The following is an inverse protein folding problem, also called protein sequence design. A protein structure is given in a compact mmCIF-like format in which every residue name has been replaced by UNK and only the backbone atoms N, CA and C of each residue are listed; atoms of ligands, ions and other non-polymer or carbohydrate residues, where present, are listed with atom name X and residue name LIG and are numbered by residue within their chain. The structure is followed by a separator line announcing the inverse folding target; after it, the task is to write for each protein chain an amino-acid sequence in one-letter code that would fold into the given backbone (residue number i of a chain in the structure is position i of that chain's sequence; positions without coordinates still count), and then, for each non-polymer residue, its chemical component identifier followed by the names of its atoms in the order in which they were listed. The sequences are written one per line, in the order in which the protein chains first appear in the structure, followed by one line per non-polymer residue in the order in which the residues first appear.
data_IF_014460660194
#
_entry.id   IF_014460660194
#
_cell.length_a   1.000
_cell.length_b   1.000
_cell.length_c   1.000
_cell.angle_alpha   90.00
_cell.angle_beta   90.00
_cell.angle_gamma   90.00
#
_symmetry.space_group_name_H-M   'P 1'
#
loop_
_entity.id
_entity.type
_entity.pdbx_description
1 polymer ?
#
# COMPACT_ATOMS: atom_id res chain seq x y z
N UNK A 1 -11.51 25.25 -3.60
CA UNK A 1 -10.53 24.06 -3.02
C UNK A 1 -9.37 24.29 -3.58
N UNK A 2 -8.17 23.89 -2.66
CA UNK A 2 -7.04 23.94 -2.26
C UNK A 2 -6.59 23.33 -3.58
N UNK A 3 -6.14 24.14 -4.72
CA UNK A 3 -5.24 23.48 -6.20
C UNK A 3 -4.32 21.84 -5.39
N UNK A 4 -4.01 20.90 -5.69
CA UNK A 4 -3.20 20.13 -5.37
C UNK A 4 -2.30 20.33 -6.31
N UNK A 5 -0.91 20.06 -5.71
CA UNK A 5 0.02 19.91 -6.50
C UNK A 5 0.83 18.70 -6.46
N UNK A 6 1.11 17.61 -7.21
CA UNK A 6 1.89 16.92 -7.33
C UNK A 6 3.36 16.87 -7.24
N UNK A 7 3.86 16.99 -6.29
CA UNK A 7 5.25 17.37 -5.98
C UNK A 7 6.17 16.53 -5.21
N UNK A 8 5.68 15.80 -4.26
CA UNK A 8 5.87 14.41 -3.08
C UNK A 8 5.03 13.73 -3.55
N UNK A 9 5.63 12.47 -2.97
CA UNK A 9 4.72 10.92 -2.74
C UNK A 9 3.33 10.98 -2.17
N UNK A 10 3.17 11.79 -1.00
CA UNK A 10 2.48 12.31 -0.47
C UNK A 10 1.42 12.40 -1.12
N UNK A 11 1.50 13.08 -1.98
CA UNK A 11 0.53 13.90 -2.64
C UNK A 11 -0.09 12.94 -4.18
N UNK A 12 0.29 11.43 -4.29
CA UNK A 12 0.35 10.73 -5.27
C UNK A 12 -1.13 10.08 -4.85
N UNK A 13 -1.36 9.71 -4.15
CA UNK A 13 -3.07 9.42 -3.59
C UNK A 13 -4.09 10.32 -3.71
N UNK A 14 -3.77 11.45 -3.31
CA UNK A 14 -4.96 12.45 -3.69
C UNK A 14 -5.05 12.57 -5.44
N UNK A 15 -3.71 13.14 -5.68
CA UNK A 15 -3.32 13.53 -7.18
C UNK A 15 -4.02 12.59 -8.21
N UNK A 16 -3.63 11.32 -7.37
CA UNK A 16 -4.20 10.16 -8.80
C UNK A 16 -5.68 10.14 -8.80
N UNK A 17 -6.28 10.42 -7.34
CA UNK A 17 -8.35 10.39 -7.14
C UNK A 17 -8.67 11.71 -8.08
N UNK A 18 -7.88 12.72 -8.31
CA UNK A 18 -8.28 14.13 -8.78
C UNK A 18 -7.85 14.04 -10.08
N UNK A 19 -6.92 13.37 -10.91
CA UNK A 19 -6.43 13.09 -12.03
C UNK A 19 -7.81 12.43 -13.12
N UNK A 20 -7.84 11.14 -11.90
CA UNK A 20 -8.77 9.93 -12.68
C UNK A 20 -10.22 10.58 -12.54
N UNK A 21 -11.16 11.80 -11.83
CA UNK A 21 -11.68 12.43 -11.65
C UNK A 21 -12.10 13.20 -12.92
N UNK A 22 -10.94 14.26 -13.20
CA UNK A 22 -10.52 14.87 -14.55
C UNK A 22 -10.87 14.16 -15.81
N UNK A 23 -9.84 12.74 -15.91
CA UNK A 23 -10.28 12.20 -16.88
C UNK A 23 -11.92 12.05 -17.40
N UNK A 24 -12.33 11.45 -16.27
CA UNK A 24 -13.85 10.73 -15.86
C UNK A 24 -14.63 11.59 -16.74
N UNK A 25 -14.37 13.20 -15.83
CA UNK A 25 -15.34 14.54 -16.50
C UNK A 25 -15.30 14.32 -18.24
N UNK A 26 -13.96 13.96 -18.63
CA UNK A 26 -13.55 14.09 -19.91
C UNK A 26 -13.96 13.58 -20.92
N UNK A 27 -14.71 12.28 -20.52
CA UNK A 27 -14.69 10.75 -20.67
C UNK A 27 -13.11 10.36 -21.59
N UNK A 28 -12.21 10.28 -20.83
CA UNK A 28 -11.02 10.03 -21.67
C UNK A 28 -10.30 8.99 -21.05
N UNK A 29 -10.87 8.66 -19.41
CA UNK A 29 -10.25 7.77 -18.68
C UNK A 29 -10.41 6.20 -19.22
N UNK A 30 -11.27 5.87 -19.74
CA UNK A 30 -11.23 4.71 -20.92
C UNK A 30 -9.95 4.52 -21.46
N UNK A 31 -9.58 5.50 -22.41
CA UNK A 31 -8.12 5.38 -23.50
C UNK A 31 -7.05 5.30 -22.24
N UNK A 32 -6.70 5.96 -20.89
CA UNK A 32 -5.93 5.88 -20.05
C UNK A 32 -5.70 5.27 -19.50
N UNK A 33 -6.74 4.17 -18.71
CA UNK A 33 -6.52 3.54 -17.77
C UNK A 33 -5.70 2.74 -17.84
N UNK A 34 -4.87 2.25 -16.73
CA UNK A 34 -3.09 1.48 -16.79
C UNK A 34 -4.06 0.08 -16.83
N UNK A 35 -4.88 -0.34 -16.06
CA UNK A 35 -5.48 -1.55 -15.61
C UNK A 35 -6.48 -2.21 -16.45
N UNK A 36 -6.74 -1.53 -17.62
CA UNK A 36 -7.35 -2.08 -18.53
C UNK A 36 -6.45 -2.36 -19.74
N UNK A 37 -6.76 -3.94 -19.97
CA UNK A 37 -5.63 -4.81 -20.59
C UNK A 37 -5.75 -4.59 -22.25
N UNK A 38 -7.04 -4.06 -22.52
CA UNK A 38 -7.52 -3.71 -24.05
C UNK A 38 -8.25 -2.41 -24.51
N UNK A 39 -7.42 -1.17 -23.83
CA UNK A 39 -8.55 0.39 -23.79
C UNK A 39 -8.45 0.12 -25.44
N UNK A 40 -9.69 0.95 -25.69
CA UNK A 40 -9.63 1.78 -26.84
C UNK A 40 -8.53 2.65 -27.33
N UNK A 41 -8.22 2.47 -28.82
CA UNK A 41 -7.23 3.58 -29.26
C UNK A 41 -7.92 4.76 -29.47
N UNK A 42 -7.39 6.22 -29.07
CA UNK A 42 -7.78 7.64 -29.08
C UNK A 42 -8.33 7.20 -31.22
N UNK A 43 -8.73 8.31 -31.53
CA UNK A 43 -9.43 8.56 -32.73
C UNK A 43 -8.31 9.36 -33.24
N UNK A 44 -7.85 8.31 -34.52
CA UNK A 44 -7.05 8.81 -35.72
C UNK A 44 -7.93 9.79 -36.25
N UNK A 45 -6.46 11.43 -37.14
CA UNK A 45 -7.24 11.81 -37.94
C UNK A 45 -8.03 11.80 -39.27
N UNK A 46 -9.12 11.99 -39.31
CA UNK A 46 -9.86 11.28 -40.46
C UNK A 46 -9.41 11.65 -41.85
N UNK A 47 -9.34 10.91 -42.54
CA UNK A 47 -8.73 10.91 -44.10
C UNK A 47 -9.84 11.89 -44.66
N UNK A 48 -9.35 13.04 -45.35
CA UNK A 48 -10.58 13.82 -46.65
C UNK A 48 -11.10 12.85 -47.36
N UNK A 49 -12.05 13.17 -47.84
CA UNK A 49 -12.69 12.46 -49.33
C UNK A 49 -12.15 13.31 -50.04
N UNK A 50 -11.25 12.10 -51.05
CA UNK A 50 -10.67 12.21 -52.27
C UNK A 50 -11.64 13.42 -53.40
N UNK A 51 -11.61 14.27 -53.90
CA UNK A 51 -12.32 15.15 -54.54
C UNK A 51 -12.40 14.77 -56.09
N UNK A 52 -11.05 14.38 -56.05
CA UNK A 52 -10.15 14.18 -57.69
C UNK A 52 -10.28 12.22 -57.96
N UNK A 53 -10.64 11.56 -57.29
CA UNK A 53 -11.15 10.08 -57.38
C UNK A 53 -12.22 10.48 -57.67
N UNK A 54 -13.19 11.24 -57.22
CA UNK A 54 -14.67 11.20 -57.32
C UNK A 54 -15.04 12.19 -58.89
N UNK A 55 -14.22 12.98 -59.24
CA UNK A 55 -14.10 13.50 -60.55
C UNK A 55 -13.97 12.57 -61.59
N UNK A 56 -12.78 11.85 -61.36
CA UNK A 56 -12.36 10.68 -62.07
C UNK A 56 -13.48 9.59 -62.58
N UNK A 57 -14.28 9.17 -61.67
CA UNK A 57 -15.74 8.58 -61.78
C UNK A 57 -16.76 9.15 -62.30
N UNK A 58 -16.62 10.05 -61.91
CA UNK A 58 -18.29 11.01 -62.82
C UNK A 58 -17.61 11.12 -64.36
N UNK A 59 -16.32 11.43 -64.63
CA UNK A 59 -15.65 11.41 -65.94
C UNK A 59 -15.79 10.14 -66.63
N UNK A 60 -15.51 9.11 -66.02
CA UNK A 60 -15.44 7.70 -66.37
C UNK A 60 -17.04 7.38 -66.89
N UNK A 61 -18.14 7.60 -65.95
CA UNK A 61 -19.59 7.21 -66.25
C UNK A 61 -19.26 8.04 -67.00
N UNK A 62 -19.59 9.62 -67.26
CA UNK A 62 -19.78 10.17 -68.83
C UNK A 62 -19.37 9.84 -70.29
N UNK A 63 -18.07 9.26 -70.22
CA UNK A 63 -17.19 8.82 -70.87
C UNK A 63 -18.05 7.00 -71.30
N UNK A 64 -18.39 6.17 -70.67
CA UNK A 64 -19.12 5.25 -71.09
C UNK A 64 -20.39 5.37 -71.23
N UNK A 65 -21.22 6.33 -71.74
CA UNK A 65 -22.03 6.90 -72.46
C UNK A 65 -23.22 6.54 -71.29
N UNK A 66 -23.37 6.14 -70.08
CA UNK A 66 -23.81 5.39 -68.61
C UNK A 66 -25.36 6.60 -68.32
N UNK A 67 -26.01 6.73 -68.11
CA UNK A 67 -27.34 7.74 -67.99
C UNK A 67 -27.08 8.58 -67.00
N UNK A 68 -28.05 9.81 -67.13
CA UNK A 68 -27.93 10.82 -66.11
C UNK A 68 -27.96 10.43 -64.14
N UNK A 69 -27.94 8.77 -64.27
CA UNK A 69 -28.53 8.28 -62.85
C UNK A 69 -27.36 7.83 -62.40
N UNK A 70 -26.32 7.47 -63.02
CA UNK A 70 -24.98 6.90 -62.79
C UNK A 70 -24.23 7.96 -61.90
N UNK A 71 -24.00 9.43 -62.83
CA UNK A 71 -23.37 10.59 -62.26
C UNK A 71 -24.73 11.04 -61.29
N UNK A 72 -25.74 11.03 -60.62
CA UNK A 72 -26.44 11.11 -59.59
C UNK A 72 -26.21 10.48 -58.37
N UNK A 73 -25.98 8.73 -59.03
CA UNK A 73 -25.34 7.75 -57.85
C UNK A 73 -23.73 7.95 -57.15
N UNK A 74 -23.13 8.35 -58.02
CA UNK A 74 -21.38 9.04 -57.49
C UNK A 74 -21.39 10.37 -56.96
N UNK A 75 -22.67 11.53 -57.35
CA UNK A 75 -22.36 12.41 -56.40
C UNK A 75 -22.96 12.07 -55.19
N UNK A 76 -24.25 12.06 -54.36
CA UNK A 76 -24.75 10.91 -53.52
C UNK A 76 -23.63 10.21 -52.93
N UNK A 77 -22.87 9.40 -53.85
CA UNK A 77 -22.11 8.24 -52.68
C UNK A 77 -21.19 9.49 -52.16
N UNK A 78 -20.73 10.76 -52.85
CA UNK A 78 -19.57 11.55 -52.48
C UNK A 78 -20.17 12.55 -51.72
N UNK A 79 -21.81 13.06 -51.65
CA UNK A 79 -22.02 13.78 -50.39
C UNK A 79 -22.22 12.99 -49.06
N UNK A 80 -22.49 11.59 -49.23
CA UNK A 80 -22.93 10.63 -47.88
C UNK A 80 -21.34 10.50 -47.44
N UNK A 81 -20.11 10.22 -48.23
CA UNK A 81 -18.75 10.30 -47.80
C UNK A 81 -18.38 11.54 -47.28
N UNK A 82 -18.66 12.47 -47.37
CA UNK A 82 -18.75 13.88 -47.19
C UNK A 82 -19.10 14.34 -45.97
N UNK A 83 -20.05 13.85 -45.63
CA UNK A 83 -20.98 14.16 -44.47
C UNK A 83 -20.63 13.21 -43.33
N UNK A 84 -20.33 12.32 -43.51
CA UNK A 84 -19.30 10.87 -42.66
C UNK A 84 -18.24 11.01 -42.18
N UNK A 85 -17.31 12.53 -43.17
CA UNK A 85 -15.73 12.74 -43.07
C UNK A 85 -16.30 14.37 -41.84
N UNK A 86 -17.29 14.79 -42.17
CA UNK A 86 -17.79 15.88 -41.18
C UNK A 86 -18.06 15.68 -39.76
N UNK A 87 -18.86 14.51 -39.48
CA UNK A 87 -19.08 13.72 -38.48
C UNK A 87 -18.01 13.23 -37.70
N UNK A 88 -17.26 12.42 -38.36
CA UNK A 88 -15.83 12.46 -37.78
C UNK A 88 -14.86 12.64 -37.31
N UNK A 89 -14.61 14.15 -38.53
CA UNK A 89 -13.87 15.21 -38.16
C UNK A 89 -14.32 15.92 -36.55
N UNK A 90 -15.37 16.18 -36.57
CA UNK A 90 -15.96 16.93 -35.50
C UNK A 90 -15.94 16.63 -34.33
N UNK A 91 -15.79 14.71 -34.00
CA UNK A 91 -15.55 13.62 -33.31
C UNK A 91 -13.86 13.57 -32.78
N UNK A 92 -13.39 13.96 -33.79
CA UNK A 92 -11.94 14.04 -33.50
C UNK A 92 -11.69 15.10 -32.61
N UNK A 93 -12.10 16.34 -33.44
CA UNK A 93 -11.71 17.91 -32.91
C UNK A 93 -11.90 17.98 -31.38
N UNK A 94 -13.48 17.15 -31.25
CA UNK A 94 -13.57 17.35 -29.89
C UNK A 94 -12.94 16.60 -28.86
N UNK A 95 -12.96 15.56 -29.42
CA UNK A 95 -11.39 14.25 -28.11
C UNK A 95 -10.45 15.15 -28.45
N UNK A 96 -9.72 15.93 -29.23
CA UNK A 96 -8.52 16.66 -29.23
C UNK A 96 -8.87 17.71 -28.05
N UNK A 97 -9.91 18.18 -27.95
CA UNK A 97 -9.88 19.60 -27.49
C UNK A 97 -9.50 19.13 -25.78
N UNK A 98 -10.63 17.89 -25.08
CA UNK A 98 -10.37 17.36 -24.26
C UNK A 98 -9.17 16.62 -23.88
N UNK A 99 -8.57 16.58 -25.06
CA UNK A 99 -7.16 15.69 -24.38
C UNK A 99 -6.07 17.15 -24.01
N UNK A 100 -6.46 18.18 -24.76
CA UNK A 100 -5.51 19.51 -24.24
C UNK A 100 -6.21 20.07 -22.78
N UNK A 101 -7.38 19.92 -22.74
CA UNK A 101 -7.50 20.27 -21.23
C UNK A 101 -7.30 19.83 -20.28
N UNK A 102 -7.54 18.41 -20.46
CA UNK A 102 -6.34 17.36 -19.53
C UNK A 102 -5.28 17.71 -19.16
N UNK A 103 -4.38 17.75 -20.58
CA UNK A 103 -3.23 18.51 -20.42
C UNK A 103 -2.63 19.24 -19.83
N UNK A 104 -3.24 20.52 -20.01
CA UNK A 104 -3.31 22.19 -19.36
C UNK A 104 -3.66 21.57 -17.34
N UNK A 105 -4.59 20.82 -17.70
CA UNK A 105 -4.73 20.76 -16.29
C UNK A 105 -3.51 19.96 -15.35
N UNK A 106 -2.90 18.50 -15.86
CA UNK A 106 -1.80 18.22 -15.47
C UNK A 106 -0.85 19.24 -15.72
N UNK A 107 -0.32 20.08 -16.84
CA UNK A 107 0.76 20.96 -16.52
C UNK A 107 0.70 21.66 -15.74
N UNK A 108 -0.49 22.34 -14.70
CA UNK A 108 -0.57 22.95 -13.86
C UNK A 108 -0.91 22.28 -12.36
N UNK A 109 -0.63 21.27 -12.07
CA UNK A 109 -1.05 20.18 -11.11
C UNK A 109 0.01 19.66 -10.88
N UNK A 110 1.17 19.38 -12.01
CA UNK A 110 2.56 18.67 -11.62
C UNK A 110 3.71 19.34 -11.31
N UNK A 111 4.63 19.17 -10.56
CA UNK A 111 5.22 19.81 -10.21
C UNK A 111 6.17 20.19 -11.65
N UNK A 112 6.94 21.13 -12.23
CA UNK A 112 7.98 21.60 -13.14
C UNK A 112 8.89 20.85 -13.04
N UNK A 113 9.81 20.30 -12.22
CA UNK A 113 10.57 18.99 -12.15
C UNK A 113 10.32 18.03 -12.04
N UNK A 114 8.88 17.32 -12.47
CA UNK A 114 8.35 16.08 -12.46
C UNK A 114 7.54 16.09 -14.12
N UNK A 115 7.59 16.98 -14.73
CA UNK A 115 6.45 17.66 -16.21
C UNK A 115 7.69 16.93 -17.02
N UNK A 116 8.89 16.82 -16.72
CA UNK A 116 10.02 16.77 -17.72
C UNK A 116 9.58 15.49 -18.68
N UNK A 117 9.22 14.59 -17.80
CA UNK A 117 8.88 13.06 -18.37
C UNK A 117 7.49 13.47 -19.68
N UNK A 118 6.89 14.70 -20.12
CA UNK A 118 5.89 14.50 -20.26
C UNK A 118 5.80 14.89 -22.33
N UNK A 119 6.97 14.22 -23.03
CA UNK A 119 7.05 14.68 -24.08
C UNK A 119 6.84 14.05 -24.99
N UNK A 120 6.19 12.38 -24.38
CA UNK A 120 5.76 11.81 -25.68
C UNK A 120 4.21 11.73 -26.30
N UNK A 121 3.36 12.75 -25.93
CA UNK A 121 2.00 13.14 -25.84
C UNK A 121 1.00 11.73 -25.97
N UNK A 122 1.11 10.75 -25.68
CA UNK A 122 0.26 9.47 -24.94
C UNK A 122 0.08 9.61 -23.45
N UNK A 123 -1.26 10.20 -23.44
CA UNK A 123 -1.83 10.45 -21.51
C UNK A 123 -1.85 9.00 -21.33
N UNK A 124 -1.74 7.95 -21.78
CA UNK A 124 -1.77 6.67 -21.21
C UNK A 124 -0.49 6.23 -20.36
N UNK A 125 0.38 6.17 -21.69
CA UNK A 125 2.00 6.05 -21.37
C UNK A 125 2.13 6.85 -19.93
N UNK A 126 1.96 8.25 -20.41
CA UNK A 126 2.53 9.46 -19.21
C UNK A 126 2.09 9.22 -17.73
N UNK A 127 0.62 8.69 -17.70
CA UNK A 127 0.20 8.46 -16.53
C UNK A 127 0.82 6.88 -16.04
N UNK A 128 1.11 6.10 -16.50
CA UNK A 128 1.78 4.75 -16.37
C UNK A 128 3.41 5.02 -15.76
N UNK A 129 3.88 5.92 -16.79
CA UNK A 129 5.29 6.25 -15.92
C UNK A 129 5.42 7.22 -14.55
N UNK A 130 4.16 7.64 -14.36
CA UNK A 130 3.90 8.39 -12.78
C UNK A 130 3.71 7.84 -11.95
N UNK A 131 2.41 6.52 -12.44
CA UNK A 131 1.97 5.16 -11.54
C UNK A 131 3.41 4.64 -11.16
N UNK A 132 4.41 4.41 -12.29
CA UNK A 132 5.82 3.51 -11.84
C UNK A 132 6.60 4.45 -11.06
N UNK A 133 6.80 5.43 -11.36
CA UNK A 133 7.22 6.47 -10.55
C UNK A 133 7.28 5.81 -8.75
N UNK A 134 5.62 6.60 -8.63
CA UNK A 134 5.65 6.98 -7.09
C UNK A 134 5.22 5.69 -6.84
N UNK A 135 4.50 4.71 -7.14
CA UNK A 135 4.52 3.45 -6.79
C UNK A 135 5.64 3.07 -5.92
N UNK A 136 7.30 2.78 -6.76
CA UNK A 136 8.58 2.44 -6.56
C UNK A 136 9.22 3.59 -5.21
N UNK A 137 8.48 4.86 -5.30
CA UNK A 137 8.53 5.51 -4.25
C UNK A 137 8.34 5.44 -3.07
N UNK A 138 7.12 4.57 -3.18
CA UNK A 138 6.35 4.58 -1.84
C UNK A 138 6.88 3.34 -1.71
N UNK A 139 6.95 2.26 -2.02
CA UNK A 139 7.90 1.24 -1.98
C UNK A 139 9.08 1.23 -1.12
N UNK A 140 10.25 2.03 -1.88
CA UNK A 140 10.93 2.26 -0.80
C UNK A 140 10.84 2.98 0.43
N UNK A 141 9.87 4.21 0.80
CA UNK A 141 9.69 4.75 1.99
C UNK A 141 9.17 3.45 2.96
N UNK A 142 8.49 2.55 2.58
CA UNK A 142 7.37 1.84 3.01
C UNK A 142 8.73 0.65 3.41
N UNK A 143 10.01 0.35 2.60
CA UNK A 143 10.91 -0.04 3.22
C UNK A 143 11.93 0.39 3.91
N UNK A 144 11.68 1.87 4.34
CA UNK A 144 13.04 2.64 4.87
C UNK A 144 12.35 2.16 6.46
N UNK A 145 10.99 2.51 6.26
CA UNK A 145 9.96 2.77 7.41
C UNK A 145 10.20 1.30 8.32
N UNK A 146 9.75 0.31 7.42
CA UNK A 146 10.01 -1.27 7.77
C UNK A 146 11.39 -1.66 8.71
N UNK A 147 12.48 -1.24 7.85
CA UNK A 147 13.64 -1.64 8.08
C UNK A 147 13.89 -0.84 9.57
N UNK A 148 13.31 0.45 9.91
CA UNK A 148 13.89 0.76 11.14
C UNK A 148 12.77 0.14 12.03
N UNK A 149 11.66 0.13 11.98
CA UNK A 149 10.60 -0.69 13.10
C UNK A 149 11.14 -1.84 13.40
N UNK A 150 11.83 -2.50 12.18
CA UNK A 150 12.14 -4.08 12.33
C UNK A 150 13.96 -3.82 13.38
N UNK A 151 14.02 -3.26 13.36
CA UNK A 151 16.04 -2.94 13.77
C UNK A 151 15.32 -2.37 15.43
N UNK A 152 14.46 -1.56 15.95
CA UNK A 152 13.83 -0.88 16.98
C UNK A 152 12.95 -2.17 17.62
N UNK A 153 12.71 -3.47 17.20
CA UNK A 153 12.28 -4.10 18.05
C UNK A 153 12.78 -5.74 18.02
N UNK A 154 14.04 -6.06 16.90
CA UNK A 154 14.97 -6.80 16.65
C UNK A 154 16.25 -6.50 17.64
N UNK A 155 16.85 -5.44 17.66
CA UNK A 155 18.19 -5.53 18.03
C UNK A 155 17.58 -3.75 19.31
N UNK A 156 16.52 -4.16 19.74
CA UNK A 156 17.10 -3.36 20.96
C UNK A 156 17.20 -4.24 21.92
N UNK A 157 17.56 -3.27 23.55
CA UNK A 157 18.18 -4.12 24.36
C UNK A 157 17.31 -5.48 24.79
N UNK A 158 17.13 -6.22 24.96
CA UNK A 158 16.30 -6.91 25.25
C UNK A 158 16.17 -7.35 27.09
N UNK A 159 14.54 -7.39 27.26
CA UNK A 159 14.31 -7.05 28.65
C UNK A 159 12.52 -7.75 28.49
N UNK A 160 12.36 -7.50 29.41
CA UNK A 160 10.81 -8.09 30.25
C UNK A 160 9.85 -7.14 29.71
N UNK A 161 9.12 -7.04 28.64
CA UNK A 161 8.12 -6.29 28.68
C UNK A 161 6.83 -6.27 29.43
N UNK A 162 6.65 -4.79 29.84
CA UNK A 162 5.36 -4.66 30.60
C UNK A 162 4.19 -5.24 30.34
N UNK A 163 4.03 -5.39 29.24
CA UNK A 163 2.66 -6.30 28.47
C UNK A 163 3.71 -7.26 27.68
N UNK A 164 3.41 -8.66 28.14
CA UNK A 164 4.13 -9.40 26.80
C UNK A 164 2.95 -9.41 25.61
N UNK A 165 1.74 -9.49 26.04
CA UNK A 165 0.54 -9.82 24.99
C UNK A 165 0.77 -8.88 23.97
N UNK A 166 0.91 -7.47 24.86
CA UNK A 166 1.14 -6.27 23.21
C UNK A 166 2.06 -6.55 22.47
N UNK A 167 3.57 -7.41 23.21
CA UNK A 167 4.66 -7.23 22.67
C UNK A 167 4.74 -8.26 21.86
N UNK A 168 3.67 -9.27 22.12
CA UNK A 168 3.77 -10.16 20.75
C UNK A 168 2.94 -9.22 19.85
N UNK A 169 1.66 -8.63 19.64
CA UNK A 169 1.16 -7.73 18.98
C UNK A 169 1.57 -6.54 17.94
N UNK A 170 2.83 -6.49 18.96
CA UNK A 170 4.05 -5.36 17.67
C UNK A 170 5.15 -6.40 17.35
N UNK A 171 5.51 -7.42 17.55
CA UNK A 171 5.91 -8.53 16.69
C UNK A 171 5.36 -8.37 15.35
N UNK A 172 3.87 -8.77 15.83
CA UNK A 172 3.02 -9.21 14.24
C UNK A 172 3.02 -7.67 13.35
N UNK A 173 3.19 -6.95 14.11
CA UNK A 173 2.77 -5.98 13.11
C UNK A 173 3.72 -5.44 12.25
N UNK A 174 5.60 -5.34 12.68
CA UNK A 174 6.80 -5.50 11.98
C UNK A 174 6.75 -6.34 10.83
N UNK A 175 6.50 -7.62 12.18
CA UNK A 175 6.86 -8.52 11.34
C UNK A 175 5.72 -8.37 9.35
N UNK A 176 4.55 -8.34 9.99
CA UNK A 176 3.07 -7.85 8.40
C UNK A 176 3.55 -6.68 8.05
N UNK A 177 4.63 -5.17 8.55
CA UNK A 177 4.72 -4.29 7.89
C UNK A 177 5.94 -4.52 7.28
N UNK A 178 7.09 -5.39 7.89
CA UNK A 178 8.49 -5.85 7.01
C UNK A 178 7.70 -6.78 5.77
N UNK A 179 6.78 -7.36 5.85
CA UNK A 179 6.28 -8.30 4.69
C UNK A 179 5.87 -7.73 3.30
N UNK A 180 4.39 -6.52 3.90
CA UNK A 180 4.02 -6.33 3.34
C UNK A 180 5.12 -5.02 2.23
N UNK A 181 6.23 -4.50 2.64
CA UNK A 181 7.36 -4.04 2.54
C UNK A 181 8.06 -5.04 1.47
N UNK A 182 8.10 -6.16 1.54
CA UNK A 182 8.90 -6.79 0.57
C UNK A 182 10.37 -6.80 1.13
N UNK A 183 10.51 -6.90 2.64
CA UNK A 183 11.56 -7.29 3.46
C UNK A 183 12.47 -8.71 2.88
N UNK A 184 13.59 -8.83 1.92
CA UNK A 184 13.94 -10.22 2.48
C UNK A 184 14.14 -11.31 3.21
N UNK A 185 14.18 -10.36 4.52
CA UNK A 185 14.91 -10.87 5.67
C UNK A 185 13.26 -11.17 6.24
N UNK A 186 12.12 -11.21 6.14
CA UNK A 186 10.94 -11.85 6.04
C UNK A 186 10.74 -13.41 5.89
N UNK A 187 11.20 -13.98 4.46
CA UNK A 187 11.08 -15.06 4.14
C UNK A 187 11.73 -16.20 4.12
N UNK A 188 12.85 -15.77 5.19
CA UNK A 188 13.59 -16.93 5.80
C UNK A 188 13.07 -16.49 7.28
N UNK A 189 12.96 -17.63 7.90
CA UNK A 189 12.13 -18.49 9.21
C UNK A 189 13.73 -18.16 10.09
N UNK A 190 15.03 -18.98 9.59
CA UNK A 190 16.23 -18.56 10.54
C UNK A 190 16.67 -17.25 10.75
N UNK A 191 16.50 -16.03 9.84
CA UNK A 191 17.19 -14.72 9.76
C UNK A 191 16.16 -13.83 11.15
N UNK A 192 14.82 -14.59 11.11
CA UNK A 192 14.16 -13.69 12.05
C UNK A 192 13.64 -14.17 13.35
N UNK A 193 13.95 -15.70 13.78
CA UNK A 193 13.36 -16.40 14.84
C UNK A 193 14.85 -16.43 15.71
N UNK A 194 16.08 -16.16 15.41
CA UNK A 194 17.19 -16.01 16.64
C UNK A 194 16.94 -14.56 17.16
N UNK A 195 16.86 -13.61 16.21
CA UNK A 195 16.57 -12.04 16.80
C UNK A 195 15.34 -12.33 17.90
N UNK A 196 14.41 -12.82 17.37
CA UNK A 196 13.33 -13.12 18.63
C UNK A 196 13.48 -14.06 19.73
N UNK A 197 14.15 -14.86 19.46
CA UNK A 197 14.30 -15.58 20.67
C UNK A 197 15.18 -15.03 21.64
N UNK A 198 16.03 -14.33 21.26
CA UNK A 198 17.19 -13.34 22.24
C UNK A 198 16.40 -12.40 23.05
N UNK A 199 14.96 -11.58 22.05
CA UNK A 199 14.33 -10.62 22.60
C UNK A 199 13.38 -11.52 23.63
N UNK A 200 12.94 -12.60 23.56
CA UNK A 200 11.69 -13.18 24.60
C UNK A 200 12.79 -13.86 25.40
N UNK A 201 13.91 -14.48 25.38
CA UNK A 201 14.52 -15.05 26.31
C UNK A 201 14.31 -14.48 27.62
N UNK A 202 14.43 -13.12 28.28
CA UNK A 202 13.93 -12.80 29.50
C UNK A 202 13.01 -13.00 29.86
N UNK A 203 11.86 -13.66 29.62
CA UNK A 203 10.40 -13.90 30.18
C UNK A 203 10.08 -15.36 29.44
N UNK A 204 10.19 -15.53 28.49
CA UNK A 204 10.22 -17.33 27.72
C UNK A 204 11.13 -18.07 27.38
N UNK A 205 12.37 -18.10 28.43
CA UNK A 205 13.63 -19.12 28.05
C UNK A 205 13.28 -20.40 28.01
N UNK A 206 12.67 -21.20 28.83
CA UNK A 206 12.47 -22.74 28.66
C UNK A 206 11.47 -22.59 27.22
N UNK A 207 10.13 -22.15 27.01
CA UNK A 207 9.29 -21.87 26.14
C UNK A 207 10.23 -21.64 24.70
N UNK A 208 11.13 -20.82 24.31
CA UNK A 208 11.83 -20.25 23.54
C UNK A 208 12.72 -21.69 22.74
N UNK A 209 13.08 -22.62 24.14
CA UNK A 209 13.71 -24.06 23.46
C UNK A 209 12.69 -25.34 22.72
N UNK A 210 11.75 -25.03 23.17
CA UNK A 210 9.87 -26.08 23.16
C UNK A 210 9.83 -25.66 22.00
N UNK A 211 9.85 -24.10 21.14
CA UNK A 211 8.97 -23.66 19.98
C UNK A 211 10.12 -24.42 18.76
N UNK A 212 11.61 -24.25 19.22
CA UNK A 212 12.69 -24.63 18.26
C UNK A 212 12.20 -26.33 17.66
N UNK A 213 11.89 -27.06 18.84
CA UNK A 213 11.81 -28.42 19.10
C UNK A 213 10.84 -28.43 17.92
N UNK A 214 8.86 -27.90 18.34
CA UNK A 214 7.75 -28.08 17.68
C UNK A 214 8.16 -27.68 16.41
N UNK A 215 8.86 -26.55 16.06
CA UNK A 215 8.63 -26.28 14.58
C UNK A 215 9.74 -26.46 13.80
N UNK A 216 10.40 -27.20 14.27
CA UNK A 216 11.81 -27.97 13.23
C UNK A 216 11.91 -28.02 12.02
N UNK A 217 10.76 -29.16 11.33
CA UNK A 217 10.57 -29.06 10.56
C UNK A 217 9.95 -28.07 9.36
N UNK A 218 9.35 -27.33 9.65
CA UNK A 218 8.97 -26.06 9.48
C UNK A 218 9.75 -25.10 9.17
N UNK A 219 10.90 -24.64 9.98
CA UNK A 219 12.24 -24.10 10.18
C UNK A 219 13.34 -24.93 8.77
N UNK A 220 13.27 -26.53 9.26
CA UNK A 220 14.32 -26.99 7.80
C UNK A 220 13.12 -26.78 6.48
N UNK A 221 12.24 -26.68 6.01
CA UNK A 221 11.55 -26.58 4.96
C UNK A 221 10.96 -25.26 5.18
N UNK A 222 11.64 -24.10 5.59
CA UNK A 222 11.33 -22.78 5.07
C UNK A 222 9.81 -22.01 5.33
N UNK A 223 8.99 -22.66 5.72
CA UNK A 223 7.19 -22.60 6.01
C UNK A 223 6.55 -22.25 6.99
N UNK A 224 7.63 -21.72 7.92
CA UNK A 224 7.10 -21.51 9.05
C UNK A 224 6.54 -19.80 9.22
N UNK A 225 5.19 -19.13 9.26
CA UNK A 225 5.03 -18.11 9.60
C UNK A 225 4.92 -17.94 10.91
N UNK A 226 5.47 -16.02 10.99
CA UNK A 226 5.52 -16.02 11.98
C UNK A 226 4.15 -15.52 12.83
N UNK A 227 3.20 -15.77 11.99
CA UNK A 227 1.42 -15.78 12.86
C UNK A 227 1.45 -17.13 13.71
N UNK A 228 2.11 -18.47 13.03
CA UNK A 228 1.56 -19.84 13.96
C UNK A 228 3.21 -19.06 15.25
N UNK A 229 4.10 -18.58 15.28
CA UNK A 229 4.77 -18.23 16.04
C UNK A 229 3.97 -17.63 17.19
N UNK A 230 3.51 -16.33 16.45
CA UNK A 230 2.73 -15.57 17.71
C UNK A 230 1.90 -16.43 18.04
N UNK A 231 0.84 -17.32 17.79
CA UNK A 231 -0.10 -17.98 18.50
C UNK A 231 0.64 -18.93 20.05
N UNK A 232 2.12 -19.04 19.45
CA UNK A 232 2.43 -19.83 20.33
C UNK A 232 3.28 -19.16 21.42
N UNK A 233 3.69 -18.24 21.36
CA UNK A 233 4.01 -17.01 22.07
C UNK A 233 2.57 -16.53 23.24
N UNK A 234 1.61 -16.24 22.86
CA UNK A 234 0.32 -16.03 23.53
C UNK A 234 -0.09 -17.07 24.30
N UNK A 235 -0.25 -18.41 23.65
CA UNK A 235 -0.31 -19.90 24.78
C UNK A 235 0.57 -19.93 25.56
N UNK A 236 2.21 -19.80 25.75
CA UNK A 236 3.09 -19.89 26.83
C UNK A 236 2.85 -18.30 27.73
N UNK A 237 2.83 -17.63 27.32
CA UNK A 237 2.90 -16.50 28.00
C UNK A 237 1.34 -16.60 29.20
N UNK A 238 0.19 -17.03 27.94
CA UNK A 238 -1.27 -17.35 28.95
C UNK A 238 -0.90 -18.48 29.89
N UNK A 239 -0.16 -19.37 29.80
CA UNK A 239 0.33 -20.32 30.66
C UNK A 239 0.92 -19.81 31.91
N UNK A 240 2.44 -19.47 31.48
CA UNK A 240 2.87 -18.75 32.64
C UNK A 240 1.94 -17.98 33.88
N UNK A 241 1.21 -17.24 33.06
CA UNK A 241 0.78 -15.99 33.63
C UNK A 241 -0.45 -17.23 34.89
N UNK A 242 -1.08 -18.26 34.63
CA UNK A 242 -1.62 -19.04 35.44
C UNK A 242 -0.71 -19.61 36.47
N UNK A 243 -0.09 -20.06 36.25
CA UNK A 243 1.63 -20.71 36.54
C UNK A 243 1.82 -19.99 38.37
N UNK A 244 1.61 -18.39 37.79
CA UNK A 244 2.68 -17.76 38.77
C UNK A 244 0.83 -17.28 39.68
N UNK A 245 -0.17 -17.10 38.93
CA UNK A 245 -1.39 -16.86 39.95
C UNK A 245 -1.78 -18.09 40.98
N UNK A 246 -1.28 -19.42 40.03
CA UNK A 246 -1.41 -20.37 41.11
C UNK A 246 -0.65 -20.92 42.60
N UNK A 247 0.50 -20.43 42.01
CA UNK A 247 1.59 -20.37 43.26
C UNK A 247 1.46 -19.25 44.12
N UNK A 248 0.27 -18.42 43.82
CA UNK A 248 0.30 -16.95 45.19
C UNK A 248 -0.89 -17.33 45.92
N UNK A 249 -2.27 -18.64 45.21
CA UNK A 249 -2.69 -18.97 46.10
C UNK A 249 -2.79 -20.06 46.95
N UNK A 250 -1.52 -20.41 46.91
CA UNK A 250 -1.36 -21.72 47.97
C UNK A 250 -0.64 -21.85 48.96
N UNK A 251 -0.31 -20.27 49.31
CA UNK A 251 0.21 -20.08 50.66
C UNK A 251 -0.26 -20.00 51.64
N UNK A 252 -1.81 -19.69 52.07
CA UNK A 252 -3.09 -19.33 53.36
C UNK A 252 -3.88 -20.56 53.17
N UNK A 253 -3.74 -21.79 53.78
CA UNK A 253 -4.32 -22.32 53.91
C UNK A 253 -4.05 -23.86 54.52
N UNK A 254 -3.22 -23.66 55.77
CA UNK A 254 -3.13 -24.51 57.20
C UNK A 254 -2.12 -24.59 58.15
N UNK A 255 -2.24 -24.15 59.06
CA UNK A 255 -2.22 -24.96 60.53
C UNK A 255 -3.48 -24.23 61.31
N UNK A 256 -3.92 -25.61 61.93
CA UNK A 256 -4.95 -24.96 63.01
C UNK A 256 -4.43 -26.17 64.32
N UNK A 257 -3.92 -25.85 65.13
CA UNK A 257 -4.43 -26.67 66.92
C UNK A 257 -2.83 -27.38 67.00
N UNK A 258 -2.32 -27.20 68.14
CA UNK A 258 -2.20 -26.98 69.59
C UNK A 258 -1.32 -26.78 70.35
N UNK A 259 -1.03 -26.00 71.17
CA UNK A 259 0.11 -25.85 72.50
C UNK A 259 0.04 -24.68 73.15
N UNK A 260 -0.63 -24.61 74.33
CA UNK A 260 0.12 -24.19 75.27
C UNK A 260 0.88 -22.83 75.78
N UNK A 261 0.16 -21.80 76.74
CA UNK A 261 0.83 -21.34 77.90
C UNK A 261 1.91 -20.48 77.97
N UNK A 262 1.58 -19.53 78.33
CA UNK A 262 2.66 -18.74 79.43
C UNK A 262 3.47 -17.42 79.09
N UNK A 263 2.60 -16.20 79.61
CA UNK A 263 3.36 -15.44 80.22
C UNK A 263 4.29 -14.37 79.50
N UNK A 264 3.83 -12.66 79.98
CA UNK A 264 5.11 -11.72 80.52
C UNK A 264 5.64 -11.05 79.23
N UNK A 265 5.07 -9.60 79.15
CA UNK A 265 5.97 -8.55 79.46
C UNK A 265 6.32 -7.58 78.48
N UNK A 266 6.36 -6.40 78.03
CA UNK A 266 7.41 -5.58 78.25
C UNK A 266 7.73 -4.98 76.90
N UNK A 267 6.90 -3.90 76.79
CA UNK A 267 7.58 -2.65 76.94
C UNK A 267 8.57 -2.25 75.58
N UNK A 268 8.17 -1.21 74.39
CA UNK A 268 9.41 -0.37 74.06
C UNK A 268 8.31 -0.16 72.37
N UNK A 269 7.80 1.19 72.73
CA UNK A 269 8.31 2.75 72.61
C UNK A 269 9.26 3.01 71.23
N UNK A 270 8.78 3.76 70.36
CA UNK A 270 9.41 4.71 69.57
C UNK A 270 9.78 4.23 68.14
N UNK A 271 9.53 5.12 67.10
CA UNK A 271 8.81 6.41 66.63
C UNK A 271 9.05 6.72 65.69
N UNK A 272 8.82 8.02 65.08
CA UNK A 272 8.69 8.76 63.91
C UNK A 272 8.68 8.29 62.64
N UNK A 273 7.82 8.53 61.56
CA UNK A 273 7.99 9.94 60.50
C UNK A 273 9.03 10.73 60.44
N UNK A 274 9.50 11.11 59.55
CA UNK A 274 9.26 11.57 57.92
C UNK A 274 10.10 12.01 57.16
N UNK A 275 9.96 13.03 55.87
CA UNK A 275 9.37 13.13 54.56
C UNK A 275 9.77 12.98 53.55
N UNK A 276 9.62 13.07 52.48
CA UNK A 276 10.07 13.53 51.10
C UNK A 276 11.25 14.41 50.59
N UNK A 277 11.60 14.15 49.74
CA UNK A 277 12.21 15.43 49.10
C UNK A 277 12.18 15.62 47.87
N UNK A 278 11.63 16.86 47.26
CA UNK A 278 11.18 16.84 45.60
C UNK A 278 12.25 17.74 45.78
N UNK A 279 12.98 17.78 44.57
CA UNK A 279 13.87 19.24 43.72
C UNK A 279 13.53 18.78 42.19
N UNK A 280 13.38 20.20 42.15
CA UNK A 280 13.09 20.55 40.63
C UNK A 280 13.91 21.61 40.41
N UNK A 281 14.64 21.76 38.78
CA UNK A 281 15.00 22.80 38.67
C UNK A 281 15.92 22.29 37.55
N UNK A 282 15.64 22.68 36.06
CA UNK A 282 15.61 23.59 35.53
C UNK A 282 15.06 23.54 34.21
#
# INVERSE_FOLDING_TARGET
MSKIILAVADDWRTWKCEFRSQADMLDLWKFIDPEDENPPAFMTKPAMPDAKAFLNKVSEAQAAGVDRDASTAALNEFIARSEAYQVKRDVYRDETERKMALRDWISTTVNINIQILHQDGNLRVYYGKLLACFDAHALRLARAKAINNWNDFFYATPRVPQDPMKWVDEFVSVMREADSAELPLTKCALVWLLPLQQQAEPFLEISMVAMQSQFRKEIEDDSLSYTKIAEFLRFEISLKARVQNNSHQGGEGGEGGEGGGGGGGGRGRGGRRRPKNKARSS
#
